data_IF_619579700281
#
_entry.id   IF_619579700281
#
_cell.length_a   1.000
_cell.length_b   1.000
_cell.length_c   1.000
_cell.angle_alpha   90.00
_cell.angle_beta   90.00
_cell.angle_gamma   90.00
#
_symmetry.space_group_name_H-M   'P 1'
#
loop_
_entity.id
_entity.type
_entity.pdbx_description
1 polymer ?
#
# COMPACT_ATOMS: atom_id res chain seq x y z
N UNK A 1 -31.00 39.08 -76.62
CA UNK A 1 -31.45 40.57 -75.25
C UNK A 1 -30.41 39.56 -74.02
N UNK A 2 -29.64 40.33 -73.33
CA UNK A 2 -28.50 39.80 -72.46
C UNK A 2 -28.70 40.62 -71.10
N UNK A 3 -28.96 39.88 -69.90
CA UNK A 3 -28.77 40.41 -68.90
C UNK A 3 -27.73 40.64 -68.26
N UNK A 4 -27.14 41.11 -68.05
CA UNK A 4 -25.91 41.00 -66.58
C UNK A 4 -26.97 40.95 -65.38
N UNK A 5 -26.51 40.33 -64.61
CA UNK A 5 -26.13 40.29 -62.95
C UNK A 5 -25.25 40.98 -62.22
N UNK A 6 -25.68 42.29 -61.64
CA UNK A 6 -24.01 42.71 -60.56
C UNK A 6 -24.40 42.06 -59.61
N UNK A 7 -23.17 41.90 -59.47
CA UNK A 7 -22.05 41.39 -57.86
C UNK A 7 -21.81 42.51 -56.85
N UNK A 8 -23.05 42.64 -55.87
CA UNK A 8 -22.34 43.35 -54.67
C UNK A 8 -22.45 42.17 -53.48
N UNK A 9 -20.67 41.69 -53.21
CA UNK A 9 -20.88 41.37 -51.88
C UNK A 9 -21.70 41.97 -50.53
N UNK A 10 -21.99 40.97 -49.60
CA UNK A 10 -22.55 41.50 -48.57
C UNK A 10 -21.98 40.92 -47.70
N UNK A 11 -20.81 41.12 -46.98
CA UNK A 11 -20.35 40.77 -45.62
C UNK A 11 -21.04 40.82 -44.26
N UNK A 12 -21.49 39.48 -44.27
CA UNK A 12 -22.07 39.87 -42.79
C UNK A 12 -21.38 38.59 -41.65
N UNK A 13 -20.74 39.76 -40.99
CA UNK A 13 -19.96 38.96 -39.82
C UNK A 13 -20.51 38.14 -38.55
N UNK A 14 -20.23 36.91 -38.63
CA UNK A 14 -21.03 36.31 -37.26
C UNK A 14 -20.00 36.06 -36.59
N UNK A 15 -19.94 36.77 -35.54
CA UNK A 15 -18.92 36.82 -34.04
C UNK A 15 -20.03 35.97 -33.56
N UNK A 16 -18.72 34.48 -33.44
CA UNK A 16 -18.99 33.23 -32.44
C UNK A 16 -18.36 33.51 -31.39
N UNK A 17 -19.20 33.72 -30.42
CA UNK A 17 -18.92 33.73 -28.93
C UNK A 17 -18.93 32.61 -28.57
N UNK A 18 -17.16 32.27 -28.74
CA UNK A 18 -16.66 30.92 -27.78
C UNK A 18 -17.26 31.35 -25.85
N UNK A 19 -18.31 30.76 -25.53
CA UNK A 19 -18.42 30.42 -24.21
C UNK A 19 -17.51 29.71 -23.71
N UNK A 20 -16.33 29.73 -23.24
CA UNK A 20 -15.20 28.20 -22.55
C UNK A 20 -16.18 28.42 -21.08
N UNK A 21 -16.52 26.91 -21.44
CA UNK A 21 -17.00 26.12 -20.35
C UNK A 21 -15.73 26.05 -19.80
N UNK A 22 -15.29 26.46 -18.43
CA UNK A 22 -14.19 26.11 -18.08
C UNK A 22 -14.69 24.38 -17.29
N UNK A 23 -14.46 23.45 -18.53
CA UNK A 23 -14.60 22.40 -17.82
C UNK A 23 -13.22 21.98 -16.84
N UNK A 24 -13.76 21.68 -15.62
CA UNK A 24 -13.24 21.14 -14.55
C UNK A 24 -11.95 20.38 -14.81
N UNK A 25 -11.02 20.12 -14.81
CA UNK A 25 -9.78 19.51 -15.51
C UNK A 25 -9.87 17.82 -14.91
N UNK A 26 -10.34 17.19 -15.84
CA UNK A 26 -10.34 15.95 -15.58
C UNK A 26 -8.80 15.54 -15.60
N UNK A 27 -8.20 14.94 -14.64
CA UNK A 27 -6.79 14.63 -14.65
C UNK A 27 -6.54 13.39 -15.90
N UNK A 28 -5.93 13.83 -16.76
CA UNK A 28 -5.29 13.16 -18.09
C UNK A 28 -5.19 11.93 -17.94
N UNK A 29 -5.64 10.77 -18.65
CA UNK A 29 -5.12 9.23 -18.34
C UNK A 29 -3.23 9.47 -18.47
N UNK A 30 -3.16 9.76 -17.28
CA UNK A 30 -1.39 9.83 -17.71
C UNK A 30 -1.05 8.39 -17.97
N UNK A 31 0.62 8.91 -18.84
CA UNK A 31 1.43 8.28 -19.08
C UNK A 31 1.54 6.79 -18.09
N UNK A 32 1.87 5.57 -18.28
CA UNK A 32 2.07 4.18 -17.92
C UNK A 32 2.73 4.04 -16.58
N UNK A 33 3.40 5.06 -16.38
CA UNK A 33 4.57 5.77 -15.01
C UNK A 33 3.35 5.87 -13.71
N UNK A 34 3.74 5.56 -12.45
CA UNK A 34 3.51 6.48 -11.47
C UNK A 34 4.33 7.69 -11.34
N UNK A 35 3.45 9.16 -10.47
CA UNK A 35 4.14 9.86 -10.02
C UNK A 35 5.29 10.27 -9.19
N UNK A 36 6.69 10.19 -9.83
CA UNK A 36 7.58 10.69 -8.78
C UNK A 36 8.00 11.32 -8.30
N UNK A 37 7.09 12.68 -7.54
CA UNK A 37 6.94 13.56 -6.99
C UNK A 37 5.85 13.43 -5.40
N UNK A 38 5.08 12.16 -5.97
CA UNK A 38 4.13 11.63 -4.41
C UNK A 38 5.51 11.03 -3.58
N UNK A 39 6.84 10.64 -4.05
CA UNK A 39 7.85 10.23 -2.76
C UNK A 39 8.82 10.87 -2.57
N UNK A 40 9.27 11.94 -2.95
CA UNK A 40 9.90 12.69 -1.92
C UNK A 40 9.77 12.94 -0.58
N UNK A 41 10.32 13.46 0.26
CA UNK A 41 10.84 13.56 1.67
C UNK A 41 9.35 13.94 2.86
N UNK A 42 8.95 13.18 3.99
CA UNK A 42 7.87 13.18 4.53
C UNK A 42 8.57 13.56 5.64
N UNK A 43 7.52 14.47 6.06
CA UNK A 43 7.56 14.41 7.97
C UNK A 43 6.15 13.83 8.15
N UNK A 44 6.01 12.61 9.18
CA UNK A 44 5.15 11.55 9.68
C UNK A 44 5.58 11.62 10.77
N UNK A 45 4.29 12.62 11.52
CA UNK A 45 4.21 12.64 13.16
C UNK A 45 5.76 12.69 13.59
N UNK A 46 6.42 13.33 13.67
CA UNK A 46 8.01 14.15 13.89
C UNK A 46 9.33 12.59 13.05
N UNK A 47 8.66 12.11 12.69
CA UNK A 47 9.66 10.70 11.87
C UNK A 47 9.72 11.34 10.51
N UNK A 48 11.15 11.99 9.97
CA UNK A 48 11.85 12.07 9.11
C UNK A 48 12.25 10.80 7.85
N UNK A 49 10.99 10.73 6.73
CA UNK A 49 10.84 9.99 5.53
C UNK A 49 11.60 10.12 4.38
N UNK A 50 13.32 9.71 4.40
CA UNK A 50 13.74 9.94 3.43
C UNK A 50 13.15 10.11 1.68
N UNK A 51 12.77 11.28 0.84
CA UNK A 51 12.39 10.39 -0.16
C UNK A 51 13.36 9.52 -1.35
N UNK A 52 12.94 8.78 -1.84
CA UNK A 52 12.99 8.25 -2.65
C UNK A 52 14.16 8.90 -3.63
N UNK A 53 15.45 7.84 -3.94
CA UNK A 53 15.99 8.56 -5.08
C UNK A 53 16.09 7.42 -6.25
N UNK A 54 15.14 8.39 -7.11
CA UNK A 54 14.50 8.10 -8.13
C UNK A 54 15.51 7.59 -9.47
N UNK A 55 17.08 7.77 -8.98
CA UNK A 55 18.26 7.10 -10.00
C UNK A 55 17.99 6.39 -9.47
N UNK A 56 17.48 5.39 -9.08
CA UNK A 56 17.92 3.94 -8.52
C UNK A 56 16.59 2.91 -8.45
N UNK A 57 15.41 3.64 -8.34
CA UNK A 57 14.01 3.10 -8.37
C UNK A 57 14.25 2.80 -9.98
N UNK A 58 12.72 1.76 -10.67
CA UNK A 58 12.47 1.38 -11.56
C UNK A 58 11.28 2.48 -11.67
N UNK A 59 10.74 3.58 -12.52
CA UNK A 59 9.63 4.00 -12.47
C UNK A 59 8.25 3.49 -12.55
N UNK A 60 8.26 1.79 -13.01
CA UNK A 60 7.77 1.09 -13.07
C UNK A 60 6.96 0.68 -12.05
N UNK A 61 7.71 0.57 -10.69
CA UNK A 61 7.45 -0.07 -9.48
C UNK A 61 6.60 1.21 -8.56
N UNK A 62 6.62 2.17 -9.04
CA UNK A 62 5.75 3.30 -8.37
C UNK A 62 4.00 3.35 -8.55
N UNK A 63 3.60 3.36 -7.37
CA UNK A 63 2.09 3.41 -7.19
C UNK A 63 1.57 3.97 -8.33
N UNK A 64 0.27 3.78 -8.93
CA UNK A 64 -0.17 3.92 -10.53
C UNK A 64 -2.05 3.44 -10.13
N UNK A 65 -2.72 4.06 -10.61
CA UNK A 65 -4.31 4.18 -10.76
C UNK A 65 -4.09 3.31 -12.15
N UNK A 66 -4.90 1.87 -12.15
CA UNK A 66 -5.07 1.33 -13.50
C UNK A 66 -5.96 0.81 -13.66
N UNK A 67 -6.40 -0.09 -14.88
CA UNK A 67 -7.81 -0.82 -15.16
C UNK A 67 -7.10 -1.78 -14.21
N UNK A 68 -8.73 -2.58 -13.91
CA UNK A 68 -8.53 -3.56 -12.82
C UNK A 68 -9.72 -4.30 -12.79
N UNK A 69 -9.85 -5.20 -14.11
CA UNK A 69 -11.27 -6.37 -13.80
C UNK A 69 -11.05 -7.18 -12.85
N UNK A 70 -11.81 -6.77 -11.98
CA UNK A 70 -11.99 -7.82 -10.36
C UNK A 70 -13.22 -8.39 -10.13
N UNK A 71 -13.71 -9.72 -9.90
CA UNK A 71 -14.41 -9.66 -9.39
C UNK A 71 -14.90 -9.40 -7.76
N UNK A 72 -13.82 -9.03 -7.06
CA UNK A 72 -13.86 -7.94 -5.98
C UNK A 72 -14.22 -6.90 -5.84
N UNK A 73 -15.22 -6.49 -4.56
CA UNK A 73 -16.06 -5.42 -4.45
C UNK A 73 -15.08 -3.87 -4.49
N UNK A 74 -15.17 -3.11 -4.56
CA UNK A 74 -14.42 -1.75 -4.58
C UNK A 74 -14.14 -1.79 -2.71
N UNK A 75 -13.12 -1.28 -2.46
CA UNK A 75 -12.51 -1.50 -1.25
C UNK A 75 -11.54 -2.69 -0.61
N UNK A 76 -11.63 -4.06 -1.48
CA UNK A 76 -10.87 -4.67 -1.12
C UNK A 76 -9.41 -4.68 -1.52
N UNK A 77 -8.72 -5.26 -1.08
CA UNK A 77 -7.04 -5.20 -0.88
C UNK A 77 -6.78 -6.85 -2.14
N UNK A 78 -6.39 -6.75 -3.39
CA UNK A 78 -5.73 -7.98 -3.66
C UNK A 78 -4.12 -7.87 -4.05
N UNK A 79 -3.70 -8.80 -3.37
CA UNK A 79 -2.35 -9.44 -3.79
C UNK A 79 -1.99 -10.39 -4.51
N UNK A 80 -1.33 -10.10 -5.59
CA UNK A 80 -0.69 -11.15 -6.70
C UNK A 80 1.04 -11.51 -6.85
N UNK A 81 0.90 -12.28 -5.85
CA UNK A 81 2.39 -12.62 -5.07
C UNK A 81 3.58 -12.60 -6.96
N UNK A 82 2.83 -13.44 -7.84
CA UNK A 82 3.32 -13.73 -9.08
C UNK A 82 4.09 -12.50 -9.55
N UNK A 83 3.27 -11.22 -9.59
CA UNK A 83 2.74 -10.54 -10.23
C UNK A 83 3.67 -9.09 -9.28
N UNK A 84 4.00 -9.62 -8.07
CA UNK A 84 5.05 -8.59 -7.09
C UNK A 84 4.24 -7.36 -7.46
N UNK A 85 2.79 -7.06 -7.12
CA UNK A 85 1.78 -6.05 -7.04
C UNK A 85 0.81 -6.16 -5.74
N UNK A 86 0.00 -5.84 -5.27
CA UNK A 86 -0.94 -5.24 -4.19
C UNK A 86 -1.85 -4.16 -5.53
N UNK A 87 -3.08 -4.67 -5.28
CA UNK A 87 -4.34 -3.98 -5.81
C UNK A 87 -5.62 -3.37 -4.73
N UNK A 88 -5.32 -2.09 -4.58
CA UNK A 88 -6.93 -1.55 -4.25
C UNK A 88 -7.81 -1.52 -5.13
N UNK A 89 -8.72 -2.36 -4.91
CA UNK A 89 -9.97 -2.12 -5.79
C UNK A 89 -10.80 -0.91 -5.66
N UNK A 90 -10.85 -0.01 -6.44
CA UNK A 90 -11.55 1.25 -6.63
C UNK A 90 -12.85 0.85 -7.41
N UNK A 91 -14.02 1.39 -7.50
CA UNK A 91 -14.87 1.60 -8.93
C UNK A 91 -14.66 2.09 -9.58
N UNK A 92 -15.26 1.46 -10.79
CA UNK A 92 -15.25 1.41 -12.31
C UNK A 92 -14.50 0.63 -13.01
N UNK A 93 -14.03 -0.25 -12.40
CA UNK A 93 -12.97 -1.28 -13.02
C UNK A 93 -11.90 -0.63 -12.74
N UNK A 94 -11.50 -0.19 -11.79
CA UNK A 94 -10.06 0.71 -11.58
C UNK A 94 -9.62 -0.32 -9.88
N UNK A 95 -7.99 -0.06 -10.10
CA UNK A 95 -7.63 -0.06 -9.11
C UNK A 95 -6.45 0.92 -8.46
N UNK A 96 -5.62 1.26 -7.95
CA UNK A 96 -4.57 1.46 -6.88
C UNK A 96 -3.75 0.34 -7.01
N UNK A 97 -2.76 0.49 -7.75
CA UNK A 97 -1.86 -0.51 -8.23
C UNK A 97 -0.60 -0.22 -6.80
N UNK A 98 0.36 -0.69 -6.10
CA UNK A 98 1.05 -0.59 -5.66
C UNK A 98 2.19 -2.03 -5.84
N UNK A 99 3.31 -1.62 -5.91
CA UNK A 99 4.54 -3.00 -6.62
C UNK A 99 5.00 -3.29 -4.99
N UNK A 100 5.03 -4.65 -4.39
CA UNK A 100 5.40 -5.00 -2.89
C UNK A 100 6.68 -5.98 -3.00
N UNK A 101 7.21 -6.00 -2.29
CA UNK A 101 8.22 -7.04 -1.67
C UNK A 101 7.55 -8.24 -0.93
N UNK A 102 7.46 -9.17 -1.61
CA UNK A 102 7.01 -10.94 -1.52
C UNK A 102 7.95 -11.93 -0.84
N UNK A 103 7.60 -12.91 -0.28
CA UNK A 103 8.16 -13.65 0.19
C UNK A 103 9.18 -14.46 -0.94
N UNK A 104 10.25 -15.04 0.00
CA UNK A 104 11.63 -15.59 -0.54
C UNK A 104 11.18 -16.85 -1.58
N UNK A 105 10.54 -17.42 -0.50
CA UNK A 105 10.08 -19.09 -1.20
C UNK A 105 8.15 -18.82 -1.29
N UNK A 106 7.88 -19.11 -2.14
CA UNK A 106 6.54 -19.44 -2.00
C UNK A 106 5.39 -19.97 -0.70
N UNK A 107 6.53 -21.07 -0.02
CA UNK A 107 5.95 -21.40 1.57
C UNK A 107 5.84 -20.47 2.23
N UNK A 108 6.72 -19.34 2.23
CA UNK A 108 6.78 -17.87 3.39
C UNK A 108 5.53 -17.61 3.53
N UNK A 109 4.99 -17.70 1.68
CA UNK A 109 3.83 -16.39 1.81
C UNK A 109 2.38 -16.42 2.27
N UNK A 110 1.46 -15.47 2.49
CA UNK A 110 0.42 -16.00 3.08
C UNK A 110 -0.12 -16.44 1.85
N UNK A 111 -1.61 -17.43 2.26
CA UNK A 111 -2.19 -18.11 1.14
C UNK A 111 -4.05 -17.46 1.62
N UNK A 112 -4.70 -16.89 0.75
CA UNK A 112 -6.24 -17.22 0.81
C UNK A 112 -6.76 -15.81 1.67
N UNK A 113 -7.71 -16.39 2.33
CA UNK A 113 -8.85 -14.88 2.30
C UNK A 113 -8.10 -14.40 4.03
N UNK A 114 -7.97 -13.08 4.07
CA UNK A 114 -7.75 -12.33 5.50
C UNK A 114 -8.52 -10.86 5.60
N UNK A 115 -8.90 -10.69 6.83
CA UNK A 115 -9.43 -9.03 7.09
C UNK A 115 -8.19 -8.03 7.28
N UNK A 116 -8.13 -6.63 7.06
CA UNK A 116 -6.96 -6.10 8.20
C UNK A 116 -7.44 -5.65 9.66
N UNK A 117 -7.17 -6.79 10.54
CA UNK A 117 -7.38 -7.14 11.90
C UNK A 117 -7.40 -5.57 12.76
N UNK A 118 -5.89 -4.97 12.52
CA UNK A 118 -5.37 -4.20 13.38
C UNK A 118 -4.91 -2.96 12.60
N UNK A 119 -4.16 -2.02 12.72
CA UNK A 119 -3.78 -0.66 11.82
C UNK A 119 -2.70 0.08 13.21
N UNK A 120 -1.43 0.34 13.11
CA UNK A 120 -0.53 0.57 13.90
C UNK A 120 0.43 1.60 12.92
N UNK A 121 0.33 2.91 13.37
CA UNK A 121 1.52 3.66 13.26
C UNK A 121 2.96 3.57 13.68
N UNK A 122 4.01 3.61 12.69
CA UNK A 122 5.14 3.57 13.36
C UNK A 122 5.43 2.19 14.09
N UNK A 123 4.94 1.06 13.91
CA UNK A 123 4.80 -0.14 15.42
C UNK A 123 5.81 -0.08 15.84
N UNK A 124 5.75 -1.01 16.86
CA UNK A 124 6.83 -1.78 17.30
C UNK A 124 6.71 -2.91 16.38
N UNK A 125 8.21 -3.46 16.56
CA UNK A 125 8.78 -5.02 15.99
C UNK A 125 9.14 -5.69 17.01
N UNK A 126 9.19 -6.83 16.43
CA UNK A 126 10.01 -8.06 17.73
C UNK A 126 10.56 -8.87 16.97
N UNK A 127 11.25 -9.86 16.82
CA UNK A 127 11.83 -10.90 15.68
C UNK A 127 10.87 -11.76 16.38
N UNK A 128 10.15 -12.61 15.39
CA UNK A 128 9.58 -13.72 15.53
C UNK A 128 10.85 -15.22 16.03
N UNK A 129 10.61 -16.40 16.93
CA UNK A 129 11.70 -17.02 16.85
C UNK A 129 11.88 -18.24 15.59
N UNK A 130 11.04 -18.00 14.70
CA UNK A 130 11.65 -18.39 13.33
C UNK A 130 12.45 -17.85 12.59
N UNK A 131 12.09 -16.43 12.32
CA UNK A 131 13.16 -15.18 12.58
C UNK A 131 14.45 -15.51 13.12
N UNK A 132 14.85 -15.59 14.51
CA UNK A 132 15.95 -15.92 15.11
C UNK A 132 16.36 -16.87 14.49
N UNK A 133 16.08 -18.06 14.79
CA UNK A 133 16.26 -19.39 13.93
C UNK A 133 16.87 -19.37 12.39
N UNK A 134 16.49 -18.92 11.86
CA UNK A 134 17.39 -18.20 10.73
C UNK A 134 18.30 -17.41 10.23
N UNK A 135 18.18 -16.50 11.28
CA UNK A 135 19.08 -14.93 11.17
C UNK A 135 19.48 -14.89 12.74
N UNK A 136 20.42 -15.96 12.99
CA UNK A 136 20.84 -15.57 14.55
C UNK A 136 21.10 -13.88 15.14
N UNK A 137 21.23 -13.09 14.39
CA UNK A 137 21.59 -11.56 14.34
C UNK A 137 20.30 -10.71 15.37
N UNK A 138 19.49 -11.32 14.82
CA UNK A 138 18.17 -10.68 15.45
C UNK A 138 17.48 -11.22 16.77
N UNK A 139 18.79 -12.07 17.48
CA UNK A 139 18.53 -12.02 18.78
C UNK A 139 19.13 -10.98 19.73
N UNK A 140 19.76 -9.74 19.19
CA UNK A 140 20.09 -8.70 19.79
C UNK A 140 18.50 -8.19 19.96
N UNK A 141 17.63 -8.22 18.88
CA UNK A 141 16.50 -7.54 19.22
C UNK A 141 15.03 -8.35 20.05
N UNK A 142 15.86 -9.02 20.64
CA UNK A 142 14.47 -9.77 21.56
C UNK A 142 13.82 -8.96 22.41
N UNK A 143 14.15 -7.98 22.85
CA UNK A 143 13.29 -6.81 23.37
C UNK A 143 12.56 -5.77 22.44
N UNK A 144 12.54 -6.48 21.52
CA UNK A 144 11.77 -5.16 20.09
C UNK A 144 12.20 -4.02 19.65
N UNK A 145 12.04 -3.55 19.03
CA UNK A 145 12.73 -2.48 18.29
C UNK A 145 11.31 -1.07 18.54
N UNK A 146 11.31 -0.05 18.78
CA UNK A 146 10.20 0.92 19.18
C UNK A 146 9.85 1.39 17.57
N UNK A 147 9.09 1.97 17.19
CA UNK A 147 8.26 2.58 15.80
C UNK A 147 9.43 3.81 15.29
N UNK A 148 9.90 3.64 14.06
CA UNK A 148 11.00 5.14 13.86
C UNK A 148 11.47 4.23 12.40
N UNK A 149 12.54 5.40 12.01
CA UNK A 149 13.00 5.00 10.86
C UNK A 149 14.28 3.95 10.21
N UNK A 150 14.28 3.23 11.51
CA UNK A 150 15.30 1.99 11.48
C UNK A 150 14.93 0.88 11.68
N UNK A 151 13.30 0.71 11.89
CA UNK A 151 12.22 -0.28 11.99
C UNK A 151 11.73 -0.66 10.86
N UNK A 152 12.31 -2.10 10.56
CA UNK A 152 11.72 -3.27 9.83
C UNK A 152 10.74 -3.10 8.60
N UNK A 153 9.81 -2.57 9.50
CA UNK A 153 8.09 -2.77 9.32
C UNK A 153 7.86 -1.34 9.12
N UNK A 154 8.98 -0.14 9.20
CA UNK A 154 8.57 1.30 8.05
C UNK A 154 7.37 1.95 9.17
N UNK A 155 6.84 3.03 7.86
CA UNK A 155 5.84 3.79 8.80
C UNK A 155 4.59 3.53 9.42
N UNK A 156 4.27 2.04 8.42
CA UNK A 156 2.16 1.93 8.93
C UNK A 156 3.17 0.24 8.71
N UNK A 157 1.63 -0.58 9.75
CA UNK A 157 1.19 -1.98 9.29
C UNK A 157 0.06 -2.40 9.14
N UNK A 158 -0.41 -3.24 8.62
CA UNK A 158 -1.71 -3.12 8.37
C UNK A 158 -1.59 -5.31 8.78
N UNK A 159 -2.36 -5.16 10.07
CA UNK A 159 -2.40 -6.97 10.45
C UNK A 159 -3.20 -7.74 9.72
N UNK A 160 -3.07 -8.36 9.37
CA UNK A 160 -3.91 -9.49 8.67
C UNK A 160 -4.78 -10.76 10.18
N UNK A 161 -6.08 -11.16 9.82
CA UNK A 161 -6.49 -11.67 10.90
C UNK A 161 -7.37 -12.81 9.63
N UNK A 162 -7.36 -14.04 10.24
CA UNK A 162 -8.27 -14.65 10.20
C UNK A 162 -9.04 -15.50 11.17
N UNK A 163 -10.74 -14.97 11.15
CA UNK A 163 -11.72 -14.58 12.05
C UNK A 163 -11.13 -13.67 13.11
N UNK A 164 -11.04 -13.99 14.53
CA UNK A 164 -10.10 -13.33 15.71
C UNK A 164 -8.75 -13.64 15.55
N UNK A 165 -7.93 -14.78 15.03
CA UNK A 165 -6.68 -14.62 15.30
C UNK A 165 -6.21 -13.91 13.95
N UNK A 166 -4.83 -13.30 14.89
CA UNK A 166 -3.91 -12.77 14.44
C UNK A 166 -2.79 -13.62 13.28
N UNK A 167 -2.51 -13.94 11.82
CA UNK A 167 -1.85 -14.77 11.03
C UNK A 167 -0.36 -14.30 11.17
N UNK A 168 0.31 -13.40 12.02
CA UNK A 168 1.48 -12.59 11.98
C UNK A 168 1.99 -12.62 10.54
N UNK A 169 1.00 -12.55 9.62
CA UNK A 169 1.01 -11.50 8.36
C UNK A 169 0.90 -10.12 8.35
N UNK A 170 1.50 -9.76 8.19
CA UNK A 170 1.47 -7.86 7.58
C UNK A 170 1.60 -7.38 6.26
N UNK A 171 0.40 -5.89 5.70
CA UNK A 171 1.58 -5.14 4.91
C UNK A 171 1.79 -4.17 5.92
N UNK A 172 3.21 -3.56 5.39
CA UNK A 172 3.93 -2.67 5.75
C UNK A 172 5.17 -2.24 5.16
N UNK A 173 5.12 -0.83 5.35
CA UNK A 173 6.22 -0.22 5.08
C UNK A 173 7.91 -0.69 5.56
N UNK A 174 8.77 -0.69 4.78
CA UNK A 174 10.44 -1.00 4.99
C UNK A 174 11.35 -0.19 4.92
N UNK A 175 12.55 -0.22 5.67
CA UNK A 175 13.86 0.25 5.43
C UNK A 175 14.88 0.28 4.18
N UNK A 176 14.13 -0.70 3.38
CA UNK A 176 14.82 -1.41 2.33
C UNK A 176 14.20 -1.01 0.80
N UNK A 177 14.12 0.13 0.16
CA UNK A 177 13.44 0.27 -0.74
C UNK A 177 13.73 -0.46 -2.35
N UNK A 178 14.88 -0.72 -2.23
CA UNK A 178 15.29 -1.70 -3.22
C UNK A 178 15.18 -3.07 -2.98
N UNK A 179 13.92 -3.72 -1.80
CA UNK A 179 13.70 -4.66 -1.81
C UNK A 179 11.84 -4.94 -2.69
N UNK A 180 11.63 -3.56 -2.81
CA UNK A 180 10.20 -3.63 -3.24
C UNK A 180 10.44 -4.13 -4.94
N UNK A 181 9.41 -4.94 -5.48
CA UNK A 181 9.19 -5.94 -6.81
C UNK A 181 10.04 -7.23 -7.01
N UNK A 182 10.26 -7.23 -5.61
CA UNK A 182 11.66 -9.00 -5.37
C UNK A 182 10.47 -9.76 -4.59
N UNK A 183 11.45 -10.88 -4.50
CA UNK A 183 11.15 -12.09 -3.62
C UNK A 183 11.99 -11.98 -2.60
N UNK A 184 12.12 -11.45 -1.17
CA UNK A 184 12.87 -11.30 -0.48
C UNK A 184 12.26 -11.54 1.05
N UNK A 185 11.72 -11.11 1.14
CA UNK A 185 10.92 -11.03 2.81
C UNK A 185 10.67 -12.50 3.35
N UNK A 186 10.34 -12.11 4.42
CA UNK A 186 10.11 -13.75 5.38
C UNK A 186 8.71 -14.44 5.04
N UNK A 187 7.76 -13.58 4.22
CA UNK A 187 6.42 -13.75 4.01
C UNK A 187 5.50 -12.61 3.95
N UNK A 188 6.05 -11.71 5.42
CA UNK A 188 5.10 -10.59 5.61
C UNK A 188 5.47 -9.70 3.83
N UNK A 189 4.91 -8.70 2.94
CA UNK A 189 4.39 -7.93 2.27
C UNK A 189 4.92 -6.95 2.40
N UNK A 190 5.77 -6.30 1.88
CA UNK A 190 6.41 -5.17 2.09
C UNK A 190 6.09 -3.84 1.06
N UNK A 191 5.72 -2.72 1.08
CA UNK A 191 5.96 -1.57 0.46
C UNK A 191 6.96 -0.74 0.77
N UNK A 192 7.00 0.07 -0.12
CA UNK A 192 7.64 2.19 0.05
C UNK A 192 6.90 2.47 1.39
N UNK A 193 7.82 2.74 2.34
CA UNK A 193 7.08 3.60 3.44
C UNK A 193 5.75 4.69 3.04
N UNK A 194 5.64 5.43 1.78
CA UNK A 194 4.92 6.16 1.18
C UNK A 194 3.92 5.75 0.30
N UNK A 195 3.83 4.35 -0.04
CA UNK A 195 3.34 3.56 -0.43
C UNK A 195 2.08 3.07 0.73
N UNK A 196 2.65 2.51 1.79
CA UNK A 196 1.88 1.80 3.44
C UNK A 196 1.36 3.23 3.43
N UNK A 197 1.28 4.65 3.76
CA UNK A 197 0.40 5.04 4.91
C UNK A 197 -0.31 5.28 3.28
N UNK A 198 -0.34 5.87 2.61
CA UNK A 198 -1.54 5.97 1.37
C UNK A 198 -2.26 4.96 1.35
N UNK A 199 -1.79 3.28 1.30
CA UNK A 199 -3.15 2.05 1.87
C UNK A 199 -3.63 2.33 2.49
N UNK A 200 -2.78 2.40 3.97
CA UNK A 200 -2.95 2.73 5.42
C UNK A 200 -4.38 4.28 5.32
N UNK A 201 -4.17 4.97 4.59
CA UNK A 201 -5.85 5.99 4.53
C UNK A 201 -6.54 5.41 3.81
N UNK A 202 -6.80 4.55 2.70
CA UNK A 202 -7.70 4.01 1.80
C UNK A 202 -8.40 3.06 2.69
N UNK A 203 -7.56 2.21 3.96
CA UNK A 203 -8.38 0.48 3.90
C UNK A 203 -8.39 0.38 5.69
N UNK A 204 -9.34 1.02 6.09
CA UNK A 204 -10.10 0.78 7.50
C UNK A 204 -10.07 -0.64 8.09
N UNK A 205 -10.02 -0.75 9.33
CA UNK A 205 -9.97 -2.07 9.97
C UNK A 205 -11.17 -2.66 9.29
N UNK A 206 -11.28 -4.08 9.37
CA UNK A 206 -12.35 -4.44 8.44
C UNK A 206 -12.16 -4.93 7.18
N UNK A 207 -11.38 -4.07 6.13
CA UNK A 207 -11.07 -4.45 4.80
C UNK A 207 -10.25 -5.76 4.33
N UNK A 208 -11.07 -6.33 3.50
CA UNK A 208 -11.07 -7.92 3.39
C UNK A 208 -9.30 -7.95 2.51
N UNK A 209 -8.80 -8.80 2.29
CA UNK A 209 -7.34 -9.06 1.82
C UNK A 209 -7.44 -10.27 1.30
N UNK A 210 -7.69 -10.50 0.25
CA UNK A 210 -6.93 -11.86 -0.90
C UNK A 210 -5.40 -11.59 -1.29
N UNK A 211 -5.00 -13.15 -0.85
CA UNK A 211 -3.41 -13.49 -1.24
C UNK A 211 -3.84 -14.50 -2.72
N UNK A 212 -3.64 -14.40 -3.89
CA UNK A 212 -3.36 -15.12 -4.46
C UNK A 212 -2.11 -15.08 -5.12
N UNK A 213 -1.57 -16.71 -5.24
CA UNK A 213 -0.21 -17.32 -5.18
C UNK A 213 -0.01 -17.20 -6.98
N UNK A 214 1.49 -17.53 -6.69
CA UNK A 214 1.78 -17.63 -8.59
C UNK A 214 1.15 -18.63 -9.06
N UNK A 215 0.79 -18.49 -10.52
CA UNK A 215 -0.04 -19.89 -10.94
C UNK A 215 -1.54 -19.64 -10.81
N UNK A 216 -2.32 -18.69 -9.93
CA UNK A 216 -3.83 -18.76 -9.29
C UNK A 216 -4.13 -17.81 -10.52
N UNK A 217 -5.41 -18.04 -10.04
CA UNK A 217 -6.17 -16.70 -10.66
C UNK A 217 -7.32 -16.08 -9.86
N UNK A 218 -7.57 -15.27 -10.08
CA UNK A 218 -8.49 -14.56 -9.13
C UNK A 218 -10.11 -15.10 -8.78
N UNK A 219 -9.98 -15.64 -9.90
CA UNK A 219 -11.46 -16.84 -10.15
C UNK A 219 -11.56 -17.74 -8.92
N UNK A 220 -10.29 -18.56 -8.89
CA UNK A 220 -10.12 -19.37 -7.77
C UNK A 220 -9.87 -19.23 -6.15
N UNK A 221 -9.91 -17.68 -6.20
CA UNK A 221 -10.41 -17.73 -4.37
C UNK A 221 -11.67 -17.40 -4.28
N UNK A 222 -12.35 -16.83 -5.35
CA UNK A 222 -13.59 -16.20 -5.48
C UNK A 222 -15.05 -17.45 -4.55
N UNK A 223 -14.21 -18.26 -4.10
CA UNK A 223 -15.03 -19.04 -3.32
C UNK A 223 -16.04 -18.47 -2.46
N UNK A 224 -16.83 -19.46 -2.03
CA UNK A 224 -18.28 -19.05 -1.20
C UNK A 224 -18.12 -18.03 -0.74
N UNK A 225 -18.72 -16.60 -0.37
CA UNK A 225 -18.83 -16.01 0.63
C UNK A 225 -19.10 -16.63 2.34
N UNK A 226 -18.03 -16.74 2.88
CA UNK A 226 -18.01 -16.68 4.12
C UNK A 226 -18.98 -15.64 4.86
N UNK A 227 -19.86 -15.76 5.62
CA UNK A 227 -20.87 -14.81 5.97
C UNK A 227 -20.17 -13.95 6.92
N UNK A 228 -19.30 -13.39 6.80
CA UNK A 228 -18.41 -12.52 7.80
C UNK A 228 -19.67 -11.34 7.15
N UNK A 229 -20.59 -11.04 8.07
CA UNK A 229 -21.16 -10.18 8.17
C UNK A 229 -21.32 -8.94 7.59
N UNK A 230 -21.94 -7.86 6.39
CA UNK A 230 -21.77 -6.60 6.12
C UNK A 230 -21.31 -5.45 7.29
N UNK A 231 -19.84 -5.25 6.99
CA UNK A 231 -19.66 -3.87 7.32
C UNK A 231 -20.27 -3.37 6.86
N UNK A 232 -21.41 -2.51 7.51
CA UNK A 232 -22.00 -0.84 6.67
C UNK A 232 -20.24 0.27 6.60
N UNK A 233 -19.99 0.74 6.57
CA UNK A 233 -19.00 1.39 6.43
C UNK A 233 -19.52 3.30 6.93
N UNK A 234 -21.01 3.07 6.33
CA UNK A 234 -21.46 4.04 6.98
C UNK A 234 -23.14 4.11 7.72
N UNK A 235 -23.15 2.45 8.50
CA UNK A 235 -24.34 2.33 9.11
C UNK A 235 -24.02 2.33 10.79
N UNK A 236 -25.01 2.22 11.57
CA UNK A 236 -24.71 2.11 12.80
C UNK A 236 -24.09 0.95 13.38
N UNK A 237 -23.02 1.37 13.35
CA UNK A 237 -21.57 0.16 13.85
C UNK A 237 -22.33 -0.99 15.35
N UNK A 238 -22.58 -2.29 15.11
CA UNK A 238 -22.80 -2.94 15.96
C UNK A 238 -22.24 -2.71 17.57
N UNK A 239 -23.05 -2.31 18.30
CA UNK A 239 -22.37 -2.16 20.10
C UNK A 239 -22.02 -3.41 20.04
N UNK A 240 -20.45 -4.03 20.17
CA UNK A 240 -19.84 -4.96 20.42
C UNK A 240 -18.80 -4.28 21.65
N UNK A 241 -18.32 -4.96 23.20
CA UNK A 241 -17.53 -4.65 23.84
C UNK A 241 -16.32 -4.74 23.47
N UNK A 242 -15.49 -4.12 22.68
CA UNK A 242 -13.79 -3.47 22.52
C UNK A 242 -13.77 -3.25 23.58
N UNK A 243 -12.80 -4.24 24.54
CA UNK A 243 -12.00 -4.10 25.44
C UNK A 243 -10.91 -2.59 24.83
N UNK A 244 -10.94 -0.90 25.70
CA UNK A 244 -10.02 0.12 25.43
C UNK A 244 -9.03 0.02 25.15
N UNK A 245 -8.37 0.94 24.81
CA UNK A 245 -6.98 0.30 24.26
C UNK A 245 -5.88 -0.68 25.39
N UNK A 246 -5.10 -1.19 25.09
CA UNK A 246 -4.42 -2.31 25.88
C UNK A 246 -3.49 -1.54 26.80
N UNK A 247 -4.24 -1.43 28.12
CA UNK A 247 -2.83 -1.68 29.22
C UNK A 247 -2.37 -2.71 29.39
N UNK A 248 -1.02 -2.79 28.56
CA UNK A 248 -0.21 -4.25 28.82
C UNK A 248 0.69 -3.85 30.08
N UNK A 249 1.15 -4.80 30.56
CA UNK A 249 2.02 -4.25 31.43
C UNK A 249 3.35 -3.75 31.47
N UNK A 250 3.65 -3.37 30.85
CA UNK A 250 4.88 -2.27 29.94
C UNK A 250 4.63 -0.81 30.21
N UNK A 251 4.59 -0.64 31.30
CA UNK A 251 4.76 0.97 31.50
C UNK A 251 6.02 1.00 32.67
N UNK A 252 6.88 0.38 32.28
CA UNK A 252 8.44 1.19 32.98
C UNK A 252 8.72 2.39 32.54
N UNK A 253 9.17 3.06 33.23
CA UNK A 253 10.08 4.28 33.08
C UNK A 253 11.17 4.57 32.71
N UNK A 254 11.17 4.97 30.95
CA UNK A 254 12.36 5.09 30.25
C UNK A 254 13.76 5.10 30.75
N UNK A 255 14.24 3.45 30.93
CA UNK A 255 15.91 3.79 31.48
C UNK A 255 16.57 4.45 30.16
N UNK A 256 17.92 4.84 30.61
CA UNK A 256 18.81 5.97 29.36
C UNK A 256 19.74 4.62 29.15
N UNK A 257 18.97 4.40 27.32
CA UNK A 257 19.60 3.66 26.86
C UNK A 257 20.61 4.35 25.72
N UNK A 258 22.05 4.38 26.26
CA UNK A 258 23.43 4.27 25.63
C UNK A 258 23.51 3.00 24.94
N UNK A 259 22.72 2.99 24.21
CA UNK A 259 23.62 1.34 23.18
C UNK A 259 24.53 2.03 22.18
N UNK A 260 25.02 1.66 21.72
CA UNK A 260 27.12 1.82 20.66
C UNK A 260 25.76 2.39 19.51
N UNK A 261 26.34 3.19 19.19
CA UNK A 261 25.85 3.59 17.57
C UNK A 261 25.94 2.54 16.56
N UNK A 262 24.77 2.71 15.66
CA UNK A 262 25.03 1.84 14.59
C UNK A 262 25.43 2.69 13.48
N UNK A 263 26.78 2.12 13.16
CA UNK A 263 27.54 2.99 11.93
C UNK A 263 27.01 2.54 10.81
N UNK A 264 26.66 3.29 10.12
CA UNK A 264 25.87 2.69 8.15
C UNK A 264 26.91 2.05 7.61
N UNK A 265 26.64 0.63 7.57
CA UNK A 265 28.10 0.33 6.30
C UNK A 265 27.87 0.35 5.47
N UNK A 266 28.45 1.00 4.83
CA UNK A 266 28.70 1.71 3.17
C UNK A 266 28.19 0.05 2.37
N UNK A 267 27.20 0.50 1.11
CA UNK A 267 26.26 0.17 0.40
C UNK A 267 27.46 -1.02 -0.36
N UNK A 268 27.42 -2.29 -0.46
CA UNK A 268 28.45 -3.05 -1.24
C UNK A 268 28.48 -4.44 -0.95
N UNK A 269 27.66 -5.23 0.16
CA UNK A 269 27.74 -6.36 0.25
C UNK A 269 26.08 -7.51 -0.30
N UNK A 270 26.47 -7.99 -1.24
CA UNK A 270 25.08 -8.98 -1.40
C UNK A 270 25.44 -10.08 -0.16
N UNK A 271 24.14 -10.69 0.34
CA UNK A 271 24.19 -11.95 0.80
C UNK A 271 22.46 -12.61 -0.12
#
# INVERSE_FOLDING_TARGET
>A
MTVRVDRRSVLAGISVLLGGCAGQGGIPFGSGFGNPAAYGPINDHGHEIPGLDMSRIDPGVLRRQVAFSSPYRPGTIVVMIGERHLYFVEPGGMAMRYSVGVGREEALNFRGNAVIGRKAEWPHWTPTGDMIRRMPIYAHYTAGLPGGIDNPLGARALYLYRGNQDTYFRLHGTIEPETIGQKVSSGCIRLFNHDIIDLYNRAPVGTQVIVIQEGESMRAEAGPETNGGYYDPYGPGPAGPYPGPYAGPYAGPPGPYAGPYYEPRPWGVAW
#
